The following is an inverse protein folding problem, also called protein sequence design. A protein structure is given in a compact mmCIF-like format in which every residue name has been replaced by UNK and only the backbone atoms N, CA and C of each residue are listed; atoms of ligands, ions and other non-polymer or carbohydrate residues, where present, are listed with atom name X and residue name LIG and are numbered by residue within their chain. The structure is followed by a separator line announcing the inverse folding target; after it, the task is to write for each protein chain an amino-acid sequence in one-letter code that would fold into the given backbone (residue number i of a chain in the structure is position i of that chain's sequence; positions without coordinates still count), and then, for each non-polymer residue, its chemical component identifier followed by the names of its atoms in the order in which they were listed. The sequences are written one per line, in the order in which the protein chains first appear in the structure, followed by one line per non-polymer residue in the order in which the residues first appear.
data_IF_126299518374
#
_entry.id   IF_126299518374
#
_cell.length_a   1.000
_cell.length_b   1.000
_cell.length_c   1.000
_cell.angle_alpha   90.00
_cell.angle_beta   90.00
_cell.angle_gamma   90.00
#
_symmetry.space_group_name_H-M   'P 1'
#
loop_
_entity.id
_entity.type
_entity.pdbx_description
1 polymer ?
#
# COMPACT_ATOMS: atom_id res chain seq x y z
N UNK A 1 21.63 -5.43 1.73
CA UNK A 1 21.02 -4.34 3.02
C UNK A 1 20.24 -5.33 3.22
N UNK A 2 20.28 -4.78 4.80
CA UNK A 2 19.16 -5.61 5.90
C UNK A 2 17.82 -5.04 6.04
N UNK A 3 16.83 -5.61 5.96
CA UNK A 3 15.51 -4.80 6.71
C UNK A 3 16.04 -3.89 7.95
N UNK A 4 16.67 -4.14 8.59
CA UNK A 4 17.57 -3.66 10.03
C UNK A 4 18.11 -2.15 9.81
N UNK A 5 18.89 -2.26 8.46
CA UNK A 5 19.51 -1.42 8.02
C UNK A 5 19.13 -0.12 7.30
N UNK A 6 17.75 -0.36 6.74
CA UNK A 6 16.91 0.19 6.20
C UNK A 6 16.24 0.92 7.65
N UNK A 7 15.61 0.55 8.33
CA UNK A 7 15.21 0.99 9.57
C UNK A 7 15.96 2.05 10.21
N UNK A 8 17.31 1.27 10.17
CA UNK A 8 18.18 2.50 11.00
C UNK A 8 18.54 3.73 10.38
N UNK A 9 18.68 4.03 8.75
CA UNK A 9 18.62 4.58 8.01
C UNK A 9 17.61 5.42 8.55
N UNK A 10 16.06 5.10 7.94
CA UNK A 10 14.83 5.92 7.95
C UNK A 10 14.92 6.67 9.49
N UNK A 11 15.54 6.27 11.03
CA UNK A 11 15.70 6.85 12.02
C UNK A 11 16.84 7.66 12.22
N UNK A 12 17.49 7.43 11.47
CA UNK A 12 18.97 8.60 11.51
C UNK A 12 18.25 10.05 10.37
N UNK A 13 17.20 9.58 9.78
CA UNK A 13 17.53 10.98 8.78
C UNK A 13 16.56 11.80 9.89
N UNK A 14 17.21 13.08 9.97
CA UNK A 14 16.36 14.17 10.26
C UNK A 14 14.90 14.58 10.32
N UNK A 15 14.92 14.32 8.90
CA UNK A 15 13.24 14.63 8.48
C UNK A 15 12.31 13.67 9.43
N UNK A 16 12.84 12.75 10.00
CA UNK A 16 12.15 11.72 10.39
C UNK A 16 12.39 11.75 12.47
N UNK A 17 12.93 12.80 12.56
CA UNK A 17 13.63 12.80 13.98
C UNK A 17 12.58 12.82 14.77
N UNK A 18 11.62 13.82 14.51
CA UNK A 18 10.58 13.98 15.62
C UNK A 18 9.75 12.38 16.10
N UNK A 19 9.77 11.66 15.00
CA UNK A 19 9.07 10.36 14.96
C UNK A 19 10.28 9.46 15.82
N UNK A 20 11.71 9.54 15.65
CA UNK A 20 12.57 8.73 16.16
C UNK A 20 12.30 8.87 17.99
N UNK A 21 12.71 10.58 18.22
CA UNK A 21 12.32 11.26 19.86
C UNK A 21 11.10 10.82 20.19
N UNK A 22 10.16 10.40 19.39
CA UNK A 22 8.84 9.46 20.44
C UNK A 22 8.79 7.86 20.28
N UNK A 23 9.74 7.52 20.46
CA UNK A 23 9.74 6.06 19.96
C UNK A 23 9.49 5.31 19.06
N UNK A 24 8.84 6.39 17.98
CA UNK A 24 7.93 5.49 16.71
C UNK A 24 8.40 4.90 15.73
N UNK A 25 8.48 3.98 15.59
CA UNK A 25 9.45 2.92 14.50
C UNK A 25 8.62 3.45 13.10
N UNK A 26 9.49 3.17 11.71
CA UNK A 26 8.98 2.85 10.54
C UNK A 26 8.22 1.45 10.33
N UNK A 27 6.34 1.96 9.83
CA UNK A 27 5.99 0.70 9.98
C UNK A 27 5.76 0.21 8.40
N UNK A 28 6.09 -0.69 8.07
CA UNK A 28 6.77 -1.59 6.70
C UNK A 28 6.40 -3.01 7.01
N UNK A 29 6.07 -3.88 5.74
CA UNK A 29 6.62 -5.07 6.00
C UNK A 29 6.78 -5.56 4.71
N UNK A 30 8.02 -6.12 4.86
CA UNK A 30 8.95 -6.75 3.78
C UNK A 30 9.49 -8.23 3.73
N UNK A 31 9.56 -9.08 2.67
CA UNK A 31 10.30 -10.49 2.95
C UNK A 31 10.81 -9.99 1.21
N UNK A 32 12.06 -10.87 1.02
CA UNK A 32 12.88 -11.19 -0.01
C UNK A 32 11.91 -12.29 -0.90
N UNK A 33 11.06 -13.02 -0.11
CA UNK A 33 9.91 -14.25 -0.59
C UNK A 33 8.40 -13.42 -1.13
N UNK A 34 8.99 -12.39 -0.95
CA UNK A 34 7.32 -11.87 -0.92
C UNK A 34 7.13 -11.55 -2.80
N UNK A 35 6.01 -11.98 -2.99
CA UNK A 35 5.23 -12.31 -4.14
C UNK A 35 3.97 -10.82 -4.18
N UNK A 36 3.32 -10.40 -3.47
CA UNK A 36 2.38 -9.91 -4.16
C UNK A 36 2.82 -8.56 -3.05
N UNK A 37 2.86 -6.86 -3.61
CA UNK A 37 3.20 -5.91 -2.70
C UNK A 37 2.25 -5.03 -2.79
N UNK A 38 1.86 -4.29 -1.65
CA UNK A 38 0.92 -3.30 -1.14
C UNK A 38 1.46 -2.23 -0.78
N UNK A 39 1.23 -1.28 -1.78
CA UNK A 39 1.46 0.81 -1.68
C UNK A 39 0.08 1.08 -1.23
N UNK A 40 0.39 1.33 -0.20
CA UNK A 40 -0.97 2.18 0.55
C UNK A 40 0.34 3.79 0.51
N UNK A 41 -1.34 4.64 1.21
CA UNK A 41 -0.94 5.46 1.96
C UNK A 41 0.26 6.11 2.86
N UNK A 42 -0.14 5.72 4.12
CA UNK A 42 0.46 5.83 5.23
C UNK A 42 -0.18 5.16 5.92
N UNK A 43 0.68 5.01 7.13
CA UNK A 43 -0.31 3.95 8.39
C UNK A 43 -1.45 5.22 9.00
N UNK A 44 -2.20 4.94 9.89
CA UNK A 44 -2.93 5.77 10.44
C UNK A 44 -2.56 5.53 11.59
N UNK A 45 -3.25 6.64 13.12
CA UNK A 45 -2.75 6.76 13.93
C UNK A 45 -3.10 5.31 14.93
N UNK A 46 -4.09 4.42 14.64
CA UNK A 46 -4.26 3.03 15.12
C UNK A 46 -3.21 2.28 14.60
N UNK A 47 -2.70 2.06 13.52
CA UNK A 47 -1.42 1.65 12.78
C UNK A 47 0.04 1.97 13.44
N UNK A 48 -0.09 3.51 14.18
CA UNK A 48 0.96 3.99 14.92
C UNK A 48 1.12 3.33 16.07
N UNK A 49 -0.12 2.87 16.90
CA UNK A 49 -0.02 2.15 18.19
C UNK A 49 -0.04 0.90 18.27
N UNK A 50 -0.02 0.25 17.06
CA UNK A 50 -0.06 -1.12 17.10
C UNK A 50 0.80 -1.21 16.30
N UNK A 51 1.69 -0.75 15.36
CA UNK A 51 2.42 -1.31 14.69
C UNK A 51 2.16 -2.11 13.63
N UNK A 52 1.29 -2.69 13.46
CA UNK A 52 0.88 -3.92 12.59
C UNK A 52 0.20 -3.16 11.25
N UNK A 53 0.42 -3.20 9.86
CA UNK A 53 -0.03 -2.20 8.83
C UNK A 53 -1.37 -3.04 8.47
N UNK A 54 -2.15 -1.95 8.67
CA UNK A 54 -3.91 -2.42 8.03
C UNK A 54 -4.79 -3.40 8.94
N UNK A 55 -4.25 -3.63 10.30
CA UNK A 55 -4.77 -3.74 11.89
C UNK A 55 -6.32 -2.56 11.86
N UNK A 56 -6.91 -2.59 10.54
CA UNK A 56 -8.57 -2.03 11.35
C UNK A 56 -9.33 -2.57 9.82
N UNK A 57 -10.74 -1.63 9.39
CA UNK A 57 -12.02 -2.02 9.01
C UNK A 57 -10.89 -1.80 7.32
N UNK A 58 -9.92 -0.92 7.15
CA UNK A 58 -9.94 -0.69 5.88
C UNK A 58 -8.83 -1.93 5.58
N UNK A 59 -8.01 -2.53 6.57
CA UNK A 59 -7.55 -4.12 6.03
C UNK A 59 -7.93 -5.21 5.98
N UNK A 60 -9.28 -5.32 7.09
CA UNK A 60 -10.33 -6.41 6.64
C UNK A 60 -10.73 -6.39 5.20
N UNK A 61 -11.42 -5.01 4.74
CA UNK A 61 -11.76 -4.87 3.61
C UNK A 61 -10.81 -5.30 2.57
N UNK A 62 -9.49 -4.43 2.23
CA UNK A 62 -8.58 -5.33 1.49
C UNK A 62 -8.68 -6.54 1.61
N UNK A 63 -8.29 -7.38 2.44
CA UNK A 63 -8.18 -8.96 2.72
C UNK A 63 -9.66 -9.31 1.74
N UNK A 64 -10.59 -9.37 2.28
CA UNK A 64 -11.57 -9.90 1.51
C UNK A 64 -11.49 -9.63 -0.06
N UNK A 65 -11.27 -8.46 -0.38
CA UNK A 65 -10.67 -7.98 -2.07
C UNK A 65 -9.60 -8.85 -2.42
N UNK A 66 -8.52 -9.32 -1.95
CA UNK A 66 -7.82 -10.12 -2.38
C UNK A 66 -8.15 -11.39 -2.05
N UNK A 67 -9.05 -11.93 -1.38
CA UNK A 67 -9.65 -13.21 -1.66
C UNK A 67 -8.56 -13.94 -0.70
N UNK A 68 -8.14 -13.62 0.11
CA UNK A 68 -7.02 -14.30 1.03
C UNK A 68 -7.46 -14.61 2.61
N UNK A 69 -6.86 -14.98 3.21
CA UNK A 69 -6.90 -14.82 4.45
C UNK A 69 -6.20 -14.46 5.14
N UNK A 70 -6.34 -13.88 6.52
CA UNK A 70 -5.75 -12.86 7.25
C UNK A 70 -4.28 -13.71 7.30
N UNK A 71 -3.87 -14.71 7.51
CA UNK A 71 -2.46 -15.32 8.02
C UNK A 71 -1.83 -15.30 6.61
N UNK A 72 -2.26 -15.44 5.45
CA UNK A 72 -1.88 -15.55 4.01
C UNK A 72 -1.18 -13.81 4.27
N UNK A 73 -2.43 -12.90 4.42
CA UNK A 73 -1.92 -11.51 4.31
C UNK A 73 -0.85 -10.53 5.30
N UNK A 74 -0.80 -11.64 6.61
CA UNK A 74 1.09 -11.62 7.15
C UNK A 74 1.90 -12.36 6.38
N UNK A 75 2.28 -12.94 6.23
CA UNK A 75 2.91 -14.58 5.97
C UNK A 75 4.22 -13.55 4.94
N UNK A 76 4.99 -14.00 4.57
CA UNK A 76 6.31 -13.72 3.84
C UNK A 76 5.99 -13.61 2.45
N UNK A 77 4.58 -13.95 1.91
CA UNK A 77 4.44 -13.82 0.77
C UNK A 77 3.55 -12.47 -0.01
N UNK A 78 3.56 -11.38 1.02
CA UNK A 78 3.16 -10.40 0.89
C UNK A 78 4.17 -9.16 1.52
N UNK A 79 4.52 -8.49 0.87
CA UNK A 79 4.72 -7.09 1.46
C UNK A 79 3.87 -5.94 1.53
N UNK A 80 4.14 -5.39 2.31
CA UNK A 80 3.23 -3.60 2.25
C UNK A 80 4.29 -2.31 2.99
N UNK A 81 4.31 -1.94 1.70
CA UNK A 81 5.23 -0.54 1.66
C UNK A 81 4.51 0.54 1.06
N UNK A 82 3.72 0.92 2.77
CA UNK A 82 3.07 2.63 1.93
C UNK A 82 4.20 3.71 1.55
N UNK A 83 3.41 4.81 0.78
CA UNK A 83 3.83 6.07 0.50
C UNK A 83 4.62 6.89 1.74
N UNK A 84 4.40 6.67 2.47
CA UNK A 84 5.21 7.42 4.02
C UNK A 84 4.94 6.09 5.23
N UNK A 85 6.26 5.86 5.89
CA UNK A 85 6.23 4.31 6.69
C UNK A 85 5.92 4.87 8.22
N UNK A 86 5.49 6.09 8.46
CA UNK A 86 4.67 7.14 9.26
C UNK A 86 3.43 7.58 9.15
N UNK A 87 2.64 7.90 10.50
CA UNK A 87 1.42 8.16 10.58
C UNK A 87 1.78 9.90 10.31
N UNK A 88 1.21 10.42 9.16
CA UNK A 88 1.99 11.96 8.63
C UNK A 88 1.04 13.44 9.98
N UNK A 89 0.15 12.68 10.52
CA UNK A 89 -0.49 13.60 11.52
C UNK A 89 -2.37 13.95 10.91
N UNK A 90 -3.09 14.25 11.60
CA UNK A 90 -4.34 14.68 11.82
C UNK A 90 -4.65 16.33 10.92
N UNK A 91 -5.20 15.85 9.25
CA UNK A 91 -5.83 17.03 8.76
C UNK A 91 -7.21 17.54 9.17
N UNK A 92 -7.60 18.08 8.57
CA UNK A 92 -8.87 18.82 8.31
C UNK A 92 -10.13 17.36 7.90
N UNK A 93 -10.16 17.16 6.71
CA UNK A 93 -10.87 15.60 6.87
C UNK A 93 -10.50 13.97 6.54
N UNK A 94 -9.31 14.13 7.55
CA UNK A 94 -8.37 13.30 7.54
C UNK A 94 -7.30 12.81 7.59
N UNK A 95 -6.48 11.73 7.92
CA UNK A 95 -4.84 11.95 7.43
C UNK A 95 -4.80 12.39 6.47
N UNK A 96 -2.94 13.49 7.00
CA UNK A 96 -2.59 14.21 6.10
C UNK A 96 -1.94 13.45 5.29
N UNK A 97 -1.52 14.12 4.05
CA UNK A 97 -0.98 13.01 2.74
C UNK A 97 0.30 12.61 3.30
N UNK A 98 0.69 11.47 2.53
CA UNK A 98 2.37 11.02 2.59
C UNK A 98 3.25 11.90 2.30
N UNK A 99 4.45 11.69 2.89
CA UNK A 99 5.36 12.74 2.50
C UNK A 99 6.34 12.16 1.64
N UNK A 100 6.34 13.62 0.61
CA UNK A 100 7.23 12.63 -0.80
C UNK A 100 8.81 12.08 -0.40
N UNK A 101 9.01 12.34 0.16
CA UNK A 101 10.67 12.17 0.35
C UNK A 101 10.98 10.75 1.03
N UNK A 102 9.79 10.29 1.56
CA UNK A 102 10.03 8.67 1.85
C UNK A 102 10.25 8.13 0.83
N UNK A 103 9.28 7.79 -0.48
CA UNK A 103 9.20 6.76 -1.80
C UNK A 103 10.34 7.59 -2.41
N UNK A 104 10.94 8.41 -2.47
CA UNK A 104 11.31 8.82 -3.49
C UNK A 104 12.69 8.18 -3.00
N UNK A 105 13.14 8.28 -1.59
CA UNK A 105 14.31 8.31 -0.98
C UNK A 105 14.86 6.46 -0.83
N UNK A 106 13.81 6.03 -0.27
CA UNK A 106 13.66 4.85 0.24
C UNK A 106 12.92 3.50 -0.53
N UNK A 107 11.91 4.32 -1.07
CA UNK A 107 11.20 2.67 -1.86
C UNK A 107 12.09 2.10 -3.01
N UNK A 108 13.43 3.02 -3.91
CA UNK A 108 14.01 2.24 -5.25
C UNK A 108 15.03 1.11 -4.35
N UNK A 109 15.24 1.13 -2.58
CA UNK A 109 16.33 0.84 -2.19
C UNK A 109 15.75 -0.73 -1.51
N UNK A 110 14.47 -0.31 -0.97
CA UNK A 110 13.40 -1.27 -0.81
C UNK A 110 13.16 -2.45 -1.62
N UNK A 111 12.66 -1.90 -2.81
CA UNK A 111 12.29 -2.59 -4.04
C UNK A 111 13.10 -3.58 -4.59
N UNK A 112 14.37 -3.22 -4.47
CA UNK A 112 15.56 -4.10 -4.66
C UNK A 112 15.69 -5.36 -3.77
N UNK A 113 15.32 -5.40 -2.40
CA UNK A 113 15.17 -6.29 -1.44
C UNK A 113 14.09 -7.35 -1.82
N UNK A 114 13.25 -7.47 -2.78
CA UNK A 114 12.26 -8.26 -2.54
C UNK A 114 11.82 -8.41 -4.50
N UNK A 115 12.77 -9.19 -4.58
CA UNK A 115 13.00 -9.43 -5.96
C UNK A 115 12.30 -10.65 -7.16
N UNK A 116 11.64 -11.23 -5.95
CA UNK A 116 10.30 -12.40 -6.13
C UNK A 116 9.13 -11.21 -6.42
N UNK A 117 9.21 -10.24 -6.15
CA UNK A 117 7.37 -9.29 -6.82
C UNK A 117 7.39 -9.66 -8.03
N UNK A 118 5.67 -10.52 -8.13
CA UNK A 118 5.32 -10.14 -9.55
C UNK A 118 4.31 -9.52 -9.33
N UNK A 119 3.50 -9.00 -8.77
CA UNK A 119 2.50 -7.58 -8.90
C UNK A 119 2.55 -6.52 -7.86
N UNK A 120 2.51 -5.30 -8.30
CA UNK A 120 2.29 -4.23 -7.13
C UNK A 120 1.03 -3.82 -7.26
N UNK A 121 0.24 -4.30 -5.85
CA UNK A 121 -1.14 -3.83 -5.62
C UNK A 121 -1.53 -2.27 -5.25
N UNK A 122 -1.44 -1.14 -6.36
CA UNK A 122 -1.79 0.54 -6.15
C UNK A 122 -2.93 0.73 -5.20
N UNK A 123 -2.28 0.88 -4.14
CA UNK A 123 -3.94 1.19 -3.41
C UNK A 123 -4.12 3.27 -2.92
N UNK A 124 -5.00 3.18 -3.89
CA UNK A 124 -5.63 5.03 -3.41
C UNK A 124 -4.63 6.21 -4.39
N UNK A 125 -4.74 6.86 -4.28
CA UNK A 125 -4.39 8.13 -5.16
C UNK A 125 -3.09 8.40 -5.36
N UNK A 126 -2.21 8.30 -3.69
CA UNK A 126 -0.58 8.80 -4.00
C UNK A 126 -0.37 7.46 -4.68
N UNK A 127 -0.32 6.27 -4.68
CA UNK A 127 0.34 5.12 -4.90
C UNK A 127 0.18 5.52 -6.37
N UNK A 128 -0.67 5.23 -6.97
CA UNK A 128 -1.14 6.09 -8.50
C UNK A 128 -0.76 6.71 -9.12
N UNK A 129 -0.63 8.20 -8.47
CA UNK A 129 -0.06 9.18 -9.13
C UNK A 129 1.66 9.18 -8.98
N UNK A 130 2.11 8.39 -8.21
CA UNK A 130 3.95 7.86 -8.00
C UNK A 130 4.26 6.50 -9.02
N UNK A 131 3.39 6.12 -9.04
CA UNK A 131 4.20 4.31 -9.60
C UNK A 131 3.44 4.36 -11.05
N UNK A 132 2.08 5.30 -11.50
CA UNK A 132 1.64 5.35 -13.02
C UNK A 132 2.03 6.69 -13.53
N UNK A 133 3.11 7.48 -12.78
CA UNK A 133 3.31 9.05 -12.90
C UNK A 133 3.44 8.76 -14.85
N UNK A 134 3.06 9.83 -15.32
CA UNK A 134 2.82 9.41 -17.06
C UNK A 134 2.18 8.84 -17.45
N UNK A 135 1.35 7.72 -16.97
CA UNK A 135 0.87 6.59 -17.51
C UNK A 135 -0.42 5.95 -17.16
N UNK A 136 -0.78 6.76 -15.87
CA UNK A 136 -2.32 6.80 -15.31
C UNK A 136 -3.24 7.68 -16.05
N UNK A 137 -4.52 7.11 -16.41
CA UNK A 137 -5.79 8.00 -17.14
C UNK A 137 -6.03 9.73 -16.02
N UNK A 138 -7.02 10.38 -16.40
CA UNK A 138 -7.80 11.27 -16.05
C UNK A 138 -7.78 11.64 -14.56
N UNK A 139 -8.15 10.58 -14.34
CA UNK A 139 -8.59 10.39 -12.52
C UNK A 139 -8.46 8.89 -12.31
N UNK A 140 -8.21 8.74 -10.55
CA UNK A 140 -8.23 7.14 -10.14
C UNK A 140 -9.31 6.63 -10.81
N UNK A 141 -10.53 6.98 -10.35
CA UNK A 141 -11.79 6.07 -10.98
C UNK A 141 -11.40 5.51 -12.33
N UNK A 142 -10.96 6.30 -13.30
CA UNK A 142 -10.83 5.96 -14.89
C UNK A 142 -9.47 5.03 -14.97
N UNK A 143 -8.35 4.98 -13.87
CA UNK A 143 -7.04 4.54 -13.62
C UNK A 143 -7.46 3.26 -13.16
N UNK A 144 -8.45 3.07 -12.17
CA UNK A 144 -8.60 1.54 -11.64
C UNK A 144 -9.90 0.83 -13.01
N UNK A 145 -10.46 1.78 -13.57
CA UNK A 145 -11.45 1.16 -14.82
C UNK A 145 -10.24 0.23 -15.40
N UNK A 146 -9.65 1.13 -15.74
CA UNK A 146 -8.68 0.83 -17.14
C UNK A 146 -7.76 -0.13 -16.42
N UNK A 147 -7.92 -1.03 -15.07
CA UNK A 147 -6.33 -1.70 -14.46
C UNK A 147 -5.62 -2.59 -15.20
N UNK A 148 -6.70 -3.62 -16.27
CA UNK A 148 -6.26 -4.15 -17.40
C UNK A 148 -4.73 -3.81 -18.29
N UNK A 149 -4.63 -2.25 -18.57
CA UNK A 149 -3.60 -1.39 -19.33
C UNK A 149 -2.33 -1.62 -17.88
N UNK A 150 -2.41 -1.56 -16.80
CA UNK A 150 -0.96 -1.86 -16.13
C UNK A 150 -0.92 -3.27 -15.44
N UNK A 151 -1.36 -3.84 -16.12
CA UNK A 151 -0.92 -5.83 -15.45
C UNK A 151 0.22 -6.03 -16.71
N UNK A 152 0.83 -6.74 -16.56
CA UNK A 152 1.13 -7.77 -14.98
C UNK A 152 1.94 -6.77 -13.76
N UNK A 153 3.13 -5.85 -13.72
CA UNK A 153 3.31 -5.02 -13.20
C UNK A 153 2.70 -4.52 -12.05
N UNK A 154 1.53 -3.68 -12.42
CA UNK A 154 0.42 -3.45 -11.49
C UNK A 154 -0.51 -3.38 -11.27
N UNK A 155 -1.50 -3.46 -10.30
CA UNK A 155 -2.93 -3.69 -9.96
C UNK A 155 -3.50 -2.62 -9.26
N UNK A 156 -3.79 -1.24 -10.06
CA UNK A 156 -4.22 0.00 -9.29
C UNK A 156 -6.14 -0.40 -8.76
N UNK A 157 -6.12 0.23 -7.61
CA UNK A 157 -7.48 -0.21 -6.95
C UNK A 157 -7.57 1.01 -6.34
N UNK A 158 -9.23 1.36 -5.85
CA UNK A 158 -9.53 2.43 -4.36
C UNK A 158 -8.96 2.14 -3.41
N UNK A 159 -8.85 3.22 -2.51
CA UNK A 159 -8.54 2.87 -1.32
C UNK A 159 -9.93 2.18 -0.16
N UNK A 160 -9.59 0.85 0.18
CA UNK A 160 -10.75 0.68 1.18
C UNK A 160 -11.66 1.01 2.65
N UNK A 161 -11.35 2.26 2.57
CA UNK A 161 -11.82 2.52 3.65
C UNK A 161 -13.50 2.88 3.06
N UNK A 162 -14.06 3.17 4.73
CA UNK A 162 -15.29 2.56 4.65
C UNK A 162 -15.93 4.40 4.13
N UNK A 163 -15.43 5.56 4.65
CA UNK A 163 -15.23 6.38 3.61
C UNK A 163 -15.62 6.29 2.37
N UNK A 164 -15.44 5.47 1.45
CA UNK A 164 -15.75 5.40 -0.45
C UNK A 164 -17.31 4.87 -0.13
N UNK A 165 -17.94 4.35 0.42
CA UNK A 165 -19.36 3.89 0.19
C UNK A 165 -19.89 4.30 -1.08
N UNK A 166 -20.18 5.67 -0.96
CA UNK A 166 -21.07 6.46 -1.82
C UNK A 166 -20.14 6.54 -3.12
N UNK A 167 -18.81 6.06 -3.02
CA UNK A 167 -17.94 5.88 -4.43
C UNK A 167 -18.37 4.35 -5.06
N UNK A 168 -18.30 3.42 -4.36
CA UNK A 168 -18.23 2.27 -4.73
C UNK A 168 -19.83 1.76 -5.00
N UNK A 169 -21.03 2.64 -4.37
CA UNK A 169 -22.80 2.61 -4.84
C UNK A 169 -22.36 3.20 -6.31
N UNK A 170 -21.60 4.49 -6.30
CA UNK A 170 -21.94 5.03 -7.77
C UNK A 170 -21.18 3.62 -8.64
N UNK A 171 -19.79 2.72 -8.70
CA UNK A 171 -19.34 2.21 -9.58
C UNK A 171 -19.09 0.70 -8.63
N UNK A 172 -20.16 0.79 -8.71
CA UNK A 172 -20.79 -1.40 -9.09
C UNK A 172 -19.68 -2.02 -9.47
N UNK A 173 -19.59 -1.59 -10.53
CA UNK A 173 -18.26 -2.52 -11.71
C UNK A 173 -16.99 -2.51 -11.00
N UNK A 174 -16.58 -1.97 -10.10
CA UNK A 174 -15.31 -2.42 -8.93
C UNK A 174 -15.41 -3.74 -8.53
N UNK A 175 -16.44 -4.05 -7.33
CA UNK A 175 -16.80 -4.98 -6.88
C UNK A 175 -17.06 -6.14 -8.05
N UNK A 176 -17.81 -6.18 -8.51
CA UNK A 176 -18.45 -6.86 -10.05
C UNK A 176 -17.39 -7.26 -10.80
N UNK A 177 -16.68 -6.76 -11.12
CA UNK A 177 -15.48 -6.77 -12.06
C UNK A 177 -14.10 -6.37 -11.88
N UNK A 178 -14.05 -5.29 -11.10
CA UNK A 178 -12.26 -5.44 -10.42
C UNK A 178 -11.71 -6.76 -9.54
N UNK A 179 -12.87 -6.40 -8.41
CA UNK A 179 -12.35 -7.76 -7.08
C UNK A 179 -12.34 -8.49 -7.98
N UNK A 180 -12.97 -9.88 -8.61
CA UNK A 180 -13.39 -10.50 -9.22
C UNK A 180 -11.50 -10.72 -9.71
N UNK A 181 -11.33 -9.95 -10.81
CA UNK A 181 -10.33 -9.63 -11.20
C UNK A 181 -8.62 -9.70 -10.87
N UNK A 182 -8.77 -9.29 -9.55
CA UNK A 182 -8.21 -9.12 -8.55
C UNK A 182 -7.81 -10.83 -7.96
N UNK A 183 -8.89 -10.81 -7.04
CA UNK A 183 -8.69 -12.20 -6.12
C UNK A 183 -7.91 -13.49 -7.34
N UNK A 184 -8.90 -13.56 -8.77
CA UNK A 184 -7.87 -14.43 -9.35
C UNK A 184 -6.63 -14.46 -10.24
N UNK A 185 -6.35 -13.16 -9.89
CA UNK A 185 -4.51 -13.07 -10.01
C UNK A 185 -4.03 -13.11 -8.73
N UNK A 186 -5.05 -12.66 -7.61
CA UNK A 186 -3.84 -13.25 -6.37
C UNK A 186 -3.63 -14.82 -6.06
N UNK A 187 -4.39 -15.36 -6.57
CA UNK A 187 -4.63 -16.90 -6.21
C UNK A 187 -3.88 -17.25 -7.32
N UNK A 188 -3.46 -16.94 -8.55
CA UNK A 188 -2.76 -17.21 -9.69
C UNK A 188 -1.17 -17.00 -9.24
N UNK A 189 -0.74 -16.12 -8.20
CA UNK A 189 1.04 -15.70 -8.12
C UNK A 189 0.61 -16.69 -7.03
N UNK A 190 -0.52 -17.05 -5.86
CA UNK A 190 0.43 -17.30 -4.79
C UNK A 190 -0.07 -18.69 -4.43
N UNK A 191 -0.63 -19.40 -5.47
CA UNK A 191 -1.10 -21.19 -5.74
C UNK A 191 0.19 -21.66 -6.01
#
# INVERSE_FOLDING_TARGET
MTVEEIVEKLKADERNQAYTKRGVPPVFQISSNAKILLIGQAPGRKVEETRIPFNDKSGEKLIRWMGIDRETFYSSKIAIMPMDFYYPGKGKSGDLPPRKFIAQTYHPQILRMMPDVEMTILIGKYAVDYYLKGKKKRNLTETVAAYKAYLPEYFPIVHPSPLNFRWQRKNPWFEEQVVPALQQRVHDILS
#
